data_IF_692212142687
#
_entry.id   IF_692212142687
#
_cell.length_a   1.000
_cell.length_b   1.000
_cell.length_c   1.000
_cell.angle_alpha   90.00
_cell.angle_beta   90.00
_cell.angle_gamma   90.00
#
_symmetry.space_group_name_H-M   'P 1'
#
loop_
_entity.id
_entity.type
_entity.pdbx_description
1 polymer ?
#
# COMPACT_ATOMS: atom_id res chain seq x y z
N UNK A 1 -13.77 5.06 4.91
CA UNK A 1 -12.44 4.91 5.16
C UNK A 1 -11.53 5.70 4.20
N UNK A 2 -10.65 6.30 4.83
CA UNK A 2 -9.79 7.37 4.01
C UNK A 2 -7.91 6.53 4.03
N UNK A 3 -8.03 5.71 2.55
CA UNK A 3 -6.76 4.90 2.45
C UNK A 3 -6.21 5.23 1.12
N UNK A 4 -4.91 5.59 1.11
CA UNK A 4 -4.44 5.42 -0.01
C UNK A 4 -3.42 4.75 -0.32
N UNK A 5 -3.11 4.06 -1.02
CA UNK A 5 -2.54 2.79 -1.59
C UNK A 5 -1.69 2.63 -2.47
N UNK A 6 -0.70 3.91 -2.53
CA UNK A 6 0.71 4.04 -3.66
C UNK A 6 1.19 2.77 -4.34
N UNK A 7 1.55 2.41 -5.69
CA UNK A 7 2.17 1.41 -5.79
C UNK A 7 3.75 1.49 -6.17
N UNK A 8 4.33 2.55 -5.56
CA UNK A 8 5.73 2.91 -5.20
C UNK A 8 6.21 4.20 -4.50
N UNK A 9 6.93 4.28 -3.75
CA UNK A 9 7.61 5.78 -3.08
C UNK A 9 7.95 6.93 -3.37
N UNK A 10 8.80 7.00 -5.00
CA UNK A 10 9.01 7.67 -5.19
C UNK A 10 9.68 7.53 -7.07
N UNK A 11 8.91 8.46 -7.62
CA UNK A 11 9.51 8.45 -9.57
C UNK A 11 10.91 9.26 -9.47
N UNK A 12 11.61 8.63 -10.42
CA UNK A 12 12.93 8.86 -11.09
C UNK A 12 13.35 10.50 -10.48
N UNK A 13 12.72 11.03 -11.41
CA UNK A 13 12.37 12.51 -10.88
C UNK A 13 12.24 13.06 -9.79
N UNK A 14 11.68 12.65 -8.95
CA UNK A 14 11.52 12.95 -7.57
C UNK A 14 12.41 13.05 -6.54
N UNK A 15 12.37 14.33 -5.78
CA UNK A 15 13.21 14.69 -4.65
C UNK A 15 12.87 13.75 -3.08
N UNK A 16 11.31 14.68 -3.00
CA UNK A 16 10.73 13.78 -1.82
C UNK A 16 9.78 12.29 -1.89
N UNK A 17 9.57 11.65 -0.66
CA UNK A 17 9.17 10.60 -0.44
C UNK A 17 7.28 10.94 -1.18
N UNK A 18 6.73 10.14 -1.61
CA UNK A 18 5.25 10.29 -2.46
C UNK A 18 4.91 11.79 -3.19
N UNK A 19 6.20 12.42 -3.70
CA UNK A 19 5.84 13.64 -4.36
C UNK A 19 5.09 13.77 -5.77
N UNK A 20 5.10 12.80 -6.11
CA UNK A 20 4.15 12.12 -7.43
C UNK A 20 3.15 12.67 -7.31
N UNK A 21 2.53 11.90 -5.90
CA UNK A 21 1.32 12.40 -5.20
C UNK A 21 0.87 13.40 -4.54
N UNK A 22 1.51 14.73 -4.56
CA UNK A 22 1.34 15.45 -3.29
C UNK A 22 0.01 16.07 -3.71
N UNK A 23 -0.43 16.54 -4.53
CA UNK A 23 -1.75 16.77 -5.16
C UNK A 23 -3.03 16.02 -4.24
N UNK A 24 -3.30 14.86 -4.61
CA UNK A 24 -4.03 13.51 -4.21
C UNK A 24 -3.66 13.73 -2.29
N UNK A 25 -2.45 13.35 -2.15
CA UNK A 25 -2.22 13.50 -0.55
C UNK A 25 -3.12 14.97 0.43
N UNK A 26 -2.53 16.12 -0.51
CA UNK A 26 -2.99 17.65 0.21
C UNK A 26 -4.57 17.11 -0.30
N UNK A 27 -5.54 16.89 -1.18
CA UNK A 27 -7.02 17.29 -1.05
C UNK A 27 -7.13 15.85 0.25
N UNK A 28 -6.71 15.08 0.56
CA UNK A 28 -7.14 13.62 1.77
C UNK A 28 -6.97 14.45 2.69
N UNK A 29 -5.54 14.61 3.07
CA UNK A 29 -5.46 15.73 4.49
C UNK A 29 -6.23 17.26 4.74
N UNK A 30 -6.68 17.56 3.54
CA UNK A 30 -7.79 18.81 3.59
C UNK A 30 -9.09 18.24 3.83
N UNK A 31 -9.57 17.22 3.42
CA UNK A 31 -10.36 16.56 3.65
C UNK A 31 -10.77 16.16 5.36
N UNK A 32 -9.68 15.29 6.05
CA UNK A 32 -9.75 14.12 7.37
C UNK A 32 -9.33 14.94 7.98
N UNK A 33 -8.65 16.20 7.99
CA UNK A 33 -7.63 16.80 8.92
C UNK A 33 -6.64 17.05 9.64
N UNK A 34 -6.38 15.55 9.00
CA UNK A 34 -4.81 15.40 9.61
C UNK A 34 -3.94 15.95 9.89
N UNK A 35 -3.35 15.72 11.22
CA UNK A 35 -1.76 16.41 11.89
C UNK A 35 -1.46 16.09 12.17
N UNK A 36 -1.37 14.79 13.22
CA UNK A 36 -0.89 13.94 13.60
C UNK A 36 -0.56 12.84 12.75
N UNK A 37 0.44 12.61 12.51
CA UNK A 37 0.46 11.17 11.69
C UNK A 37 1.57 10.44 12.28
N UNK A 38 1.32 9.07 12.59
CA UNK A 38 2.10 7.66 12.73
C UNK A 38 3.12 7.02 11.69
N UNK A 39 4.24 7.11 11.85
CA UNK A 39 4.90 6.49 10.74
C UNK A 39 5.18 5.06 11.31
N UNK A 40 4.88 4.13 10.08
CA UNK A 40 5.66 2.77 10.46
C UNK A 40 6.79 2.32 9.57
N UNK A 41 7.82 2.25 10.07
CA UNK A 41 8.94 2.31 9.43
C UNK A 41 9.77 0.63 8.53
N UNK A 42 9.27 -0.33 9.42
CA UNK A 42 9.39 -1.66 9.41
C UNK A 42 9.65 -2.23 8.08
N UNK A 43 9.44 -1.73 7.35
CA UNK A 43 9.46 -2.44 5.88
C UNK A 43 11.37 -2.03 5.85
N UNK A 44 11.91 -1.26 5.73
CA UNK A 44 13.01 -0.71 5.90
C UNK A 44 14.16 -1.46 6.70
N UNK A 45 15.25 -1.79 5.42
CA UNK A 45 16.37 -2.86 6.26
C UNK A 45 17.64 -2.00 5.84
N UNK A 46 17.67 -1.38 5.04
CA UNK A 46 19.54 -0.95 4.70
C UNK A 46 19.49 0.64 5.10
N UNK A 47 18.38 1.32 5.92
CA UNK A 47 18.21 2.42 5.88
C UNK A 47 17.86 2.56 7.56
N UNK A 48 18.68 4.04 8.21
CA UNK A 48 18.24 4.14 9.36
C UNK A 48 16.62 4.63 9.63
N UNK A 49 15.84 4.08 10.50
CA UNK A 49 14.15 3.74 10.43
C UNK A 49 14.23 6.30 11.08
N UNK A 50 15.21 6.16 11.46
CA UNK A 50 14.80 7.80 12.25
C UNK A 50 15.26 8.64 11.06
N UNK A 51 16.21 8.16 10.08
CA UNK A 51 16.50 8.69 8.73
C UNK A 51 15.28 8.82 7.82
N UNK A 52 14.51 7.58 7.68
CA UNK A 52 13.24 7.32 7.06
C UNK A 52 12.26 8.23 7.42
N UNK A 53 12.23 7.90 8.49
CA UNK A 53 11.40 9.17 9.38
C UNK A 53 11.28 10.79 8.88
N UNK A 54 12.38 11.03 8.84
CA UNK A 54 12.70 12.10 8.65
C UNK A 54 12.10 12.67 7.19
N UNK A 55 12.76 11.77 6.14
CA UNK A 55 12.40 12.06 4.68
C UNK A 55 10.88 12.33 4.98
N UNK A 56 9.84 11.12 5.68
CA UNK A 56 8.56 11.14 5.44
C UNK A 56 8.09 12.88 6.39
N UNK A 57 9.23 13.12 7.18
CA UNK A 57 8.27 14.73 8.11
C UNK A 57 8.36 15.23 6.75
N UNK A 58 9.61 15.45 5.90
CA UNK A 58 10.03 16.43 5.12
C UNK A 58 8.99 16.40 4.12
N UNK A 59 8.13 15.41 3.66
CA UNK A 59 7.18 15.29 2.64
C UNK A 59 6.38 15.74 3.05
N UNK A 60 5.81 15.62 4.32
CA UNK A 60 4.59 15.85 5.01
C UNK A 60 4.52 17.43 5.52
N UNK A 61 5.62 17.63 6.11
CA UNK A 61 5.51 19.17 6.73
C UNK A 61 4.59 20.44 5.82
N UNK A 62 5.05 20.14 4.41
CA UNK A 62 4.33 21.07 3.47
C UNK A 62 2.57 20.68 3.58
N UNK A 63 2.09 19.86 4.18
CA UNK A 63 0.80 19.79 4.54
C UNK A 63 0.45 20.41 6.03
N UNK A 64 1.04 20.76 6.73
CA UNK A 64 1.14 21.16 8.03
C UNK A 64 0.97 20.00 8.62
N UNK A 65 1.49 18.53 8.48
CA UNK A 65 1.67 17.84 9.28
C UNK A 65 2.82 16.90 9.99
N UNK A 66 2.63 16.92 11.06
CA UNK A 66 3.98 16.14 11.85
C UNK A 66 4.04 14.71 11.91
N UNK A 67 4.56 14.24 11.92
CA UNK A 67 5.25 12.65 11.64
C UNK A 67 6.04 12.73 12.96
N UNK A 68 5.28 11.16 13.70
CA UNK A 68 5.95 10.55 14.61
C UNK A 68 6.13 9.31 14.39
N UNK A 69 7.71 8.88 14.71
CA UNK A 69 8.38 7.22 14.47
C UNK A 69 7.19 6.39 15.72
N UNK A 70 6.39 5.33 15.22
CA UNK A 70 5.75 4.37 15.87
C UNK A 70 6.65 3.53 17.32
N UNK A 71 8.50 3.57 16.67
CA UNK A 71 9.33 3.04 17.48
C UNK A 71 9.79 3.81 18.48
N UNK A 72 9.93 5.00 18.25
CA UNK A 72 10.01 6.49 19.64
C UNK A 72 8.71 6.04 20.84
N UNK A 73 7.56 5.28 20.96
CA UNK A 73 6.71 5.41 21.28
C UNK A 73 6.50 4.25 21.89
N UNK A 74 6.40 4.62 23.84
CA UNK A 74 6.34 3.92 25.10
C UNK A 74 5.07 2.72 24.61
N UNK A 75 4.02 3.19 24.30
CA UNK A 75 2.88 2.42 23.88
C UNK A 75 2.44 2.52 22.22
N UNK A 76 2.86 2.14 21.44
CA UNK A 76 2.44 2.10 19.89
C UNK A 76 1.21 2.05 19.60
N UNK A 77 0.58 1.17 20.70
CA UNK A 77 -0.91 0.95 20.22
C UNK A 77 -1.15 1.90 20.56
N UNK A 78 -1.50 2.77 21.54
CA UNK A 78 -1.60 4.13 21.96
C UNK A 78 -1.66 5.15 20.89
N UNK A 79 -0.49 4.92 20.47
CA UNK A 79 -0.11 6.40 19.26
C UNK A 79 -0.90 5.98 17.90
N UNK A 80 -0.82 4.69 17.80
CA UNK A 80 -2.07 4.79 16.24
C UNK A 80 -3.61 5.05 16.81
N UNK A 81 -3.65 4.63 17.71
CA UNK A 81 -5.30 5.02 18.78
C UNK A 81 -5.12 6.31 18.47
N UNK A 82 -4.55 7.59 18.79
CA UNK A 82 -4.36 8.98 18.75
C UNK A 82 -3.52 9.74 17.84
N UNK A 83 -3.07 9.15 17.10
CA UNK A 83 -2.61 9.99 15.74
C UNK A 83 -3.62 9.68 14.69
N UNK A 84 -3.85 10.94 13.83
CA UNK A 84 -5.30 11.50 12.94
C UNK A 84 -4.87 10.60 11.93
N UNK A 85 -3.59 9.75 11.28
CA UNK A 85 -3.57 9.01 10.01
C UNK A 85 -2.21 8.23 10.50
N UNK A 86 -2.17 7.32 10.02
CA UNK A 86 -1.37 5.72 9.63
C UNK A 86 -0.29 6.30 8.63
N UNK A 87 0.80 6.28 8.59
CA UNK A 87 2.03 6.09 7.43
C UNK A 87 2.61 4.80 7.13
N UNK A 88 2.86 3.99 6.25
CA UNK A 88 3.41 2.65 6.13
C UNK A 88 4.86 2.88 5.36
N UNK A 89 6.15 2.92 5.48
CA UNK A 89 7.12 2.66 4.36
C UNK A 89 6.54 1.72 3.33
N UNK A 90 7.42 1.72 2.56
CA UNK A 90 8.05 1.18 1.28
C UNK A 90 9.54 -0.06 1.87
N UNK A 91 9.76 -0.78 1.34
CA UNK A 91 10.78 -1.66 1.54
C UNK A 91 10.26 -2.86 1.23
N UNK A 92 10.70 -4.13 2.24
CA UNK A 92 11.06 -5.75 2.57
C UNK A 92 9.12 -5.99 3.23
N UNK A 93 8.18 -6.27 2.54
CA UNK A 93 6.81 -6.66 2.76
C UNK A 93 6.67 -7.86 3.93
N UNK A 94 7.43 -9.09 3.47
CA UNK A 94 7.95 -10.15 4.71
C UNK A 94 8.72 -9.61 6.14
N UNK A 95 9.60 -9.05 6.09
CA UNK A 95 10.34 -8.41 7.37
C UNK A 95 9.15 -7.30 8.15
N UNK A 96 8.19 -6.05 7.11
CA UNK A 96 7.43 -5.60 7.55
C UNK A 96 6.10 -6.13 8.27
N UNK A 97 5.48 -7.33 7.58
CA UNK A 97 4.55 -8.26 8.31
C UNK A 97 4.76 -8.76 9.27
N UNK A 98 5.69 -9.64 9.27
CA UNK A 98 5.80 -10.54 10.30
C UNK A 98 6.30 -9.45 11.78
N UNK A 99 6.64 -8.45 11.38
CA UNK A 99 7.14 -7.47 12.90
C UNK A 99 5.84 -6.82 13.15
N UNK A 100 5.10 -6.53 12.63
CA UNK A 100 3.91 -6.20 12.76
C UNK A 100 2.82 -7.39 13.37
N UNK A 101 2.43 -8.44 13.15
CA UNK A 101 2.48 -9.61 13.71
C UNK A 101 3.28 -9.54 15.31
N UNK A 102 4.57 -9.64 14.98
CA UNK A 102 5.50 -9.63 15.86
C UNK A 102 4.88 -8.75 17.59
N UNK A 103 4.04 -7.65 17.02
CA UNK A 103 4.25 -6.49 17.83
C UNK A 103 2.85 -6.68 18.14
N UNK A 104 2.05 -7.64 17.19
CA UNK A 104 0.46 -7.61 17.77
C UNK A 104 -0.18 -5.93 17.52
N UNK A 105 0.54 -5.34 16.51
CA UNK A 105 0.33 -3.88 16.35
C UNK A 105 -1.06 -4.62 14.46
N UNK A 106 -1.42 -5.34 14.00
CA UNK A 106 -2.09 -5.50 12.80
C UNK A 106 -3.57 -5.32 13.24
N UNK A 107 -4.13 -5.69 14.43
CA UNK A 107 -5.57 -5.42 15.01
C UNK A 107 -5.55 -4.24 15.35
N UNK A 108 -4.62 -3.64 16.20
CA UNK A 108 -5.07 -1.51 16.33
C UNK A 108 -4.74 -1.00 15.09
N UNK A 109 -3.86 -1.40 14.17
CA UNK A 109 -3.90 -0.63 13.14
C UNK A 109 -5.39 -0.63 12.25
N UNK A 110 -5.89 -2.02 11.60
CA UNK A 110 -6.99 -2.52 11.56
C UNK A 110 -7.85 -1.89 11.93
N UNK A 111 -8.10 -1.87 13.15
CA UNK A 111 -9.38 -1.04 13.91
C UNK A 111 -9.25 0.77 13.84
N UNK A 112 -7.99 1.48 13.84
CA UNK A 112 -8.02 2.69 13.88
C UNK A 112 -8.65 2.64 12.27
N UNK A 113 -7.90 2.26 11.29
CA UNK A 113 -8.28 2.36 9.78
C UNK A 113 -9.59 2.69 8.93
N UNK A 114 -10.15 1.50 9.77
CA UNK A 114 -11.88 1.33 9.61
C UNK A 114 -12.48 2.90 10.29
N UNK A 115 -12.11 3.20 11.25
CA UNK A 115 -12.58 4.57 11.63
C UNK A 115 -12.76 5.80 10.56
N UNK A 116 -14.45 6.46 10.18
CA UNK A 116 -14.49 7.13 9.39
C UNK A 116 -13.47 8.22 9.70
N UNK A 117 -12.45 8.75 9.94
CA UNK A 117 -11.82 9.80 10.05
C UNK A 117 -10.41 9.82 10.35
N UNK A 118 -9.90 8.63 10.45
CA UNK A 118 -8.51 7.97 10.11
C UNK A 118 -7.63 7.93 8.58
N UNK A 119 -6.51 8.52 8.47
CA UNK A 119 -6.43 8.48 7.14
C UNK A 119 -5.32 7.51 7.17
N UNK A 120 -4.97 6.32 6.22
CA UNK A 120 -4.09 5.59 6.12
C UNK A 120 -3.34 5.78 4.70
N UNK A 121 -2.06 5.83 4.75
CA UNK A 121 -0.87 6.00 3.48
C UNK A 121 -0.17 5.02 3.42
N UNK A 122 -0.55 3.97 2.83
CA UNK A 122 0.74 3.05 2.23
C UNK A 122 1.15 2.91 1.04
N UNK A 123 3.05 3.30 0.73
CA UNK A 123 3.92 2.64 -0.21
C UNK A 123 4.19 1.19 -0.21
N UNK A 124 4.29 0.79 -2.27
CA UNK A 124 4.92 -0.76 -2.04
C UNK A 124 4.71 -1.66 -1.00
N UNK A 125 5.28 -1.93 0.00
CA UNK A 125 5.06 -2.77 0.69
C UNK A 125 3.79 -2.46 1.72
N UNK A 126 4.04 -1.28 2.18
CA UNK A 126 2.65 -0.73 3.10
C UNK A 126 1.57 -0.79 2.19
N UNK A 127 1.29 -0.72 0.66
CA UNK A 127 -0.03 -1.21 0.05
C UNK A 127 -0.14 -2.73 0.09
N UNK A 128 0.83 -3.60 -0.41
CA UNK A 128 0.71 -5.16 0.36
C UNK A 128 0.03 -5.34 1.23
N UNK A 129 -0.06 -4.87 2.67
CA UNK A 129 -0.23 -4.94 3.89
C UNK A 129 -1.97 -4.64 3.77
N UNK A 130 -1.96 -3.70 2.92
CA UNK A 130 -3.35 -3.19 3.04
C UNK A 130 -3.92 -4.27 2.72
N UNK A 131 -3.67 -4.95 1.69
CA UNK A 131 -4.63 -6.19 1.13
C UNK A 131 -5.07 -7.29 1.98
N UNK A 132 -5.63 -8.10 2.06
CA UNK A 132 -6.08 -9.30 2.67
C UNK A 132 -4.86 -10.47 2.90
N UNK A 133 -3.61 -10.20 1.83
CA UNK A 133 -2.79 -10.81 2.36
C UNK A 133 -1.17 -10.06 1.32
N UNK A 134 -0.57 -10.79 1.96
CA UNK A 134 1.18 -10.05 1.11
C UNK A 134 1.12 -11.04 0.01
N UNK A 135 0.61 -12.47 -0.16
CA UNK A 135 0.76 -12.88 -1.21
C UNK A 135 0.87 -12.81 -2.78
N UNK A 136 1.01 -11.47 -2.77
CA UNK A 136 0.60 -11.10 -4.38
C UNK A 136 2.12 -10.11 -4.30
N UNK A 137 2.61 -9.84 -2.97
CA UNK A 137 3.91 -9.07 -3.10
C UNK A 137 5.21 -8.96 -4.21
N UNK A 138 6.09 -8.74 -4.56
CA UNK A 138 7.08 -9.26 -5.35
C UNK A 138 8.19 -9.27 -4.62
N UNK A 139 8.68 -9.45 -3.31
CA UNK A 139 9.49 -9.09 -2.37
C UNK A 139 10.10 -10.37 -2.32
N UNK A 140 10.98 -10.54 -1.94
CA UNK A 140 12.32 -12.09 -1.65
C UNK A 140 11.48 -12.61 -0.17
N UNK A 141 11.56 -13.73 0.11
CA UNK A 141 10.78 -13.84 1.41
C UNK A 141 11.71 -13.93 2.36
N UNK A 142 12.39 -13.12 2.99
CA UNK A 142 13.86 -13.09 3.38
C UNK A 142 13.88 -13.70 4.99
N UNK A 143 12.46 -13.64 6.04
CA UNK A 143 12.30 -13.98 7.02
C UNK A 143 11.49 -15.20 7.14
N UNK A 144 11.85 -16.19 8.34
CA UNK A 144 11.31 -17.35 8.27
C UNK A 144 9.88 -17.02 9.23
N UNK A 145 8.99 -18.00 9.29
CA UNK A 145 7.71 -18.21 9.78
C UNK A 145 6.67 -17.59 8.43
N UNK A 146 6.12 -18.21 7.41
CA UNK A 146 5.37 -17.35 6.31
C UNK A 146 3.81 -17.09 7.73
N UNK A 147 3.85 -15.76 7.58
CA UNK A 147 2.39 -15.38 8.03
C UNK A 147 2.01 -14.14 7.05
N UNK A 148 1.18 -14.95 6.04
CA UNK A 148 0.22 -14.34 5.33
C UNK A 148 -0.41 -13.27 5.73
N UNK A 149 -1.44 -13.43 6.16
CA UNK A 149 -2.39 -12.33 6.60
C UNK A 149 -1.96 -11.41 6.80
N UNK A 150 -3.09 -10.28 7.05
CA UNK A 150 -2.54 -8.57 6.80
C UNK A 150 -3.43 -8.12 6.83
N UNK A 151 -3.61 -6.52 6.99
CA UNK A 151 -4.59 -5.97 7.47
C UNK A 151 -5.89 -5.91 6.97
N UNK A 152 -6.12 -6.93 5.25
CA UNK A 152 -7.35 -6.86 4.97
C UNK A 152 -8.17 -5.35 4.92
N UNK A 153 -7.89 -4.33 4.42
CA UNK A 153 -8.45 -2.66 4.56
C UNK A 153 -9.32 -2.86 2.90
N UNK A 154 -8.72 -3.73 2.03
CA UNK A 154 -9.77 -3.96 1.05
C UNK A 154 -9.81 -5.52 0.06
N UNK A 155 -11.21 -5.97 -0.40
CA UNK A 155 -11.05 -7.26 -0.28
C UNK A 155 -10.88 -8.02 -1.49
N UNK A 156 -9.48 -7.03 -2.15
CA UNK A 156 -8.14 -7.78 -3.34
C UNK A 156 -7.16 -8.02 -3.16
N UNK A 157 -6.37 -8.44 -3.87
CA UNK A 157 -5.00 -8.62 -3.57
C UNK A 157 -4.61 -7.19 -4.65
N UNK A 158 -3.47 -6.88 -3.98
CA UNK A 158 -2.90 -5.69 -5.01
C UNK A 158 -1.12 -6.12 -5.48
N UNK A 159 -1.03 -6.05 -6.51
CA UNK A 159 0.62 -6.18 -7.05
C UNK A 159 0.90 -4.86 -7.14
N UNK A 160 1.97 -4.30 -6.28
CA UNK A 160 2.57 -2.93 -6.29
C UNK A 160 3.50 -3.03 -7.54
N UNK A 161 4.26 -1.93 -8.27
CA UNK A 161 5.78 -1.93 -9.33
C UNK A 161 4.86 -3.16 -10.14
N UNK A 162 3.64 -2.96 -10.78
CA UNK A 162 3.35 -4.16 -11.70
C UNK A 162 4.20 -3.50 -12.98
N UNK A 163 4.87 -4.31 -13.83
CA UNK A 163 5.24 -3.89 -14.79
C UNK A 163 4.97 -4.95 -16.11
N UNK A 164 4.47 -5.30 -17.33
CA UNK A 164 4.54 -5.95 -18.57
C UNK A 164 5.85 -5.71 -18.95
N UNK A 165 6.89 -6.08 -18.58
CA UNK A 165 8.28 -6.12 -19.25
C UNK A 165 8.78 -7.76 -19.44
N UNK A 166 8.92 -7.90 -20.71
CA UNK A 166 9.97 -9.47 -20.56
C UNK A 166 11.51 -9.05 -20.79
N UNK A 167 12.15 -9.34 -20.13
CA UNK A 167 14.04 -8.69 -20.71
C UNK A 167 14.25 -9.86 -21.63
N UNK A 168 15.21 -9.62 -22.79
CA UNK A 168 15.22 -10.04 -23.44
C UNK A 168 15.95 -11.32 -23.43
N UNK A 169 15.53 -12.79 -23.89
CA UNK A 169 16.73 -13.98 -23.43
C UNK A 169 16.45 -14.28 -21.62
N UNK A 170 15.75 -13.63 -21.16
CA UNK A 170 15.61 -14.37 -19.74
C UNK A 170 14.05 -14.86 -19.92
N UNK A 171 14.69 -16.36 -19.53
CA UNK A 171 13.42 -17.34 -19.53
C UNK A 171 12.52 -17.73 -18.04
N UNK A 172 12.72 -16.80 -17.17
CA UNK A 172 11.83 -17.29 -15.92
C UNK A 172 10.44 -16.38 -16.05
N UNK A 173 9.52 -16.92 -15.43
CA UNK A 173 8.42 -16.38 -15.53
C UNK A 173 7.78 -15.04 -15.06
N UNK A 174 7.44 -14.51 -16.26
CA UNK A 174 6.56 -12.83 -16.54
C UNK A 174 5.52 -12.62 -14.90
N UNK A 175 5.33 -11.09 -15.05
CA UNK A 175 4.68 -10.70 -13.53
C UNK A 175 3.12 -11.55 -14.04
N UNK A 176 2.84 -11.59 -14.56
CA UNK A 176 1.48 -12.12 -15.38
C UNK A 176 1.27 -13.57 -15.28
N UNK A 177 2.34 -14.70 -15.71
CA UNK A 177 2.21 -15.82 -15.16
C UNK A 177 2.52 -16.21 -13.73
N UNK A 178 3.67 -15.41 -12.80
CA UNK A 178 3.29 -15.34 -11.57
C UNK A 178 1.60 -15.00 -10.76
N UNK A 179 1.38 -13.78 -11.55
CA UNK A 179 -0.15 -13.69 -11.18
C UNK A 179 -1.52 -14.73 -11.31
N UNK A 180 -1.11 -15.14 -12.62
CA UNK A 180 -1.91 -16.55 -13.14
C UNK A 180 -1.70 -17.78 -12.29
N UNK A 181 -0.73 -18.28 -12.24
CA UNK A 181 -0.34 -19.55 -10.89
C UNK A 181 -1.01 -18.91 -9.59
N UNK A 182 -0.97 -17.78 -9.16
CA UNK A 182 -1.84 -17.66 -7.86
C UNK A 182 -3.19 -17.73 -8.00
N UNK A 183 -4.33 -17.56 -9.21
CA UNK A 183 -5.23 -17.10 -9.39
C UNK A 183 -5.58 -18.51 -9.51
N UNK A 184 -4.65 -19.93 -10.14
CA UNK A 184 -4.97 -20.92 -10.15
C UNK A 184 -5.15 -21.96 -9.08
N UNK A 185 -4.47 -21.65 -7.80
CA UNK A 185 -4.44 -21.60 -6.40
C UNK A 185 -5.48 -21.33 -5.98
N UNK A 186 -5.83 -19.83 -6.03
CA UNK A 186 -7.10 -18.96 -5.15
C UNK A 186 -8.03 -18.78 -6.63
N UNK A 187 -8.59 -19.00 -7.07
CA UNK A 187 -9.47 -19.06 -8.20
C UNK A 187 -10.69 -17.75 -8.12
N UNK A 188 -11.23 -17.43 -6.50
CA UNK A 188 -11.67 -16.65 -5.78
C UNK A 188 -11.52 -15.10 -5.84
N UNK A 189 -9.84 -15.16 -5.94
CA UNK A 189 -9.53 -14.16 -5.45
C UNK A 189 -9.26 -13.28 -6.74
N UNK A 190 -8.62 -11.79 -6.50
CA UNK A 190 -9.02 -10.64 -7.47
C UNK A 190 -8.01 -10.16 -6.93
N UNK A 191 -6.54 -10.11 -8.05
CA UNK A 191 -5.52 -9.31 -8.33
C UNK A 191 -5.53 -8.05 -9.05
N UNK A 192 -5.34 -6.60 -8.39
CA UNK A 192 -5.22 -5.75 -8.86
C UNK A 192 -3.79 -4.99 -8.94
N UNK A 193 -3.36 -4.75 -10.33
CA UNK A 193 -1.47 -4.95 -10.38
C UNK A 193 -1.35 -3.43 -10.64
N UNK A 194 -1.20 -2.52 -10.02
CA UNK A 194 -0.76 -1.23 -10.06
C UNK A 194 0.68 -0.73 -10.67
N UNK A 195 0.93 -0.05 -11.88
CA UNK A 195 1.96 0.65 -11.69
C UNK A 195 2.72 1.47 -11.44
N UNK A 196 3.80 1.60 -11.38
CA UNK A 196 4.85 2.89 -10.76
C UNK A 196 4.00 3.93 -11.28
N UNK A 197 3.67 5.31 -10.23
CA UNK A 197 3.43 6.40 -10.61
C UNK A 197 1.44 6.82 -10.23
N UNK A 198 1.13 5.34 -9.69
CA UNK A 198 -0.04 5.13 -9.12
C UNK A 198 -0.69 4.83 -8.18
N UNK A 199 -1.88 5.38 -7.92
CA UNK A 199 -2.61 5.21 -6.25
C UNK A 199 -3.77 4.16 -7.05
N UNK A 200 -4.01 3.21 -5.53
CA UNK A 200 -5.82 3.55 -4.98
C UNK A 200 -5.83 4.18 -4.03
N UNK A 201 -6.73 5.35 -4.21
CA UNK A 201 -7.58 5.79 -3.25
C UNK A 201 -8.80 5.52 -2.76
N UNK A 202 -9.20 5.09 -1.70
CA UNK A 202 -10.42 4.83 -0.99
C UNK A 202 -10.81 6.09 -0.27
N UNK A 203 -12.35 6.24 -0.65
CA UNK A 203 -12.80 7.46 0.43
C UNK A 203 -14.57 6.83 0.73
N UNK A 204 -14.79 6.79 1.98
CA UNK A 204 -15.68 6.21 2.57
C UNK A 204 -15.66 4.60 2.01
N UNK A 205 -16.76 4.67 1.03
CA UNK A 205 -17.21 3.42 0.29
C UNK A 205 -16.63 3.43 -1.27
N UNK A 206 -16.10 4.52 -1.93
CA UNK A 206 -15.30 4.64 -3.08
C UNK A 206 -14.30 4.60 -3.27
N UNK A 207 -13.98 3.12 -4.28
CA UNK A 207 -12.53 3.38 -4.52
C UNK A 207 -12.29 4.38 -5.78
N UNK A 208 -11.55 5.00 -6.19
CA UNK A 208 -10.85 5.53 -7.43
C UNK A 208 -9.54 4.85 -7.93
N UNK A 209 -8.93 5.02 -8.91
CA UNK A 209 -7.71 5.12 -9.54
C UNK A 209 -6.99 6.21 -10.23
N UNK A 210 -5.34 6.69 -9.34
CA UNK A 210 -5.39 8.05 -9.73
C UNK A 210 -4.04 7.78 -10.27
N UNK A 211 -3.39 7.99 -11.20
CA UNK A 211 -1.76 7.95 -11.77
C UNK A 211 -1.34 9.29 -12.83
N UNK A 212 -0.04 9.26 -12.55
CA UNK A 212 0.43 10.70 -13.29
C UNK A 212 0.91 10.26 -14.75
N UNK A 213 0.86 8.63 -15.18
CA UNK A 213 1.37 8.43 -16.65
C UNK A 213 0.64 8.52 -17.30
N UNK A 214 -1.13 8.32 -16.85
CA UNK A 214 -2.17 7.75 -17.51
C UNK A 214 -1.88 6.47 -18.23
N UNK A 215 -1.21 5.39 -17.36
CA UNK A 215 -0.90 3.98 -17.59
C UNK A 215 -2.11 3.35 -16.82
N UNK A 216 -2.99 2.31 -17.37
CA UNK A 216 -4.08 1.58 -16.98
C UNK A 216 -3.68 0.67 -16.00
N UNK A 217 -3.96 0.31 -15.01
CA UNK A 217 -3.30 -1.17 -14.17
C UNK A 217 -4.07 -1.99 -14.76
N UNK A 218 -3.69 -2.94 -14.80
CA UNK A 218 -4.35 -4.57 -15.19
C UNK A 218 -4.75 -5.41 -13.69
N UNK A 219 -6.00 -5.86 -14.03
CA UNK A 219 -7.10 -6.41 -13.31
C UNK A 219 -7.12 -8.12 -13.72
N UNK A 220 -6.82 -8.93 -12.77
CA UNK A 220 -6.32 -9.90 -12.84
C UNK A 220 -7.84 -11.43 -12.08
N UNK A 221 -8.23 -12.07 -12.96
CA UNK A 221 -9.68 -12.87 -12.55
C UNK A 221 -8.88 -13.93 -13.20
N UNK A 222 -9.86 -15.40 -12.38
CA UNK A 222 -9.33 -16.80 -12.83
C UNK A 222 -10.34 -16.54 -14.01
N UNK A 223 -9.39 -17.56 -14.68
CA UNK A 223 -9.84 -18.62 -16.42
C UNK A 223 -9.14 -17.30 -17.06
N UNK A 224 -7.85 -16.74 -17.04
CA UNK A 224 -7.19 -16.20 -18.09
C UNK A 224 -8.14 -14.71 -18.54
N UNK A 225 -8.73 -14.40 -17.57
CA UNK A 225 -9.30 -12.85 -18.35
C UNK A 225 -8.80 -11.63 -17.43
N UNK A 226 -8.07 -10.77 -18.00
CA UNK A 226 -7.37 -9.74 -17.57
C UNK A 226 -8.00 -8.77 -18.56
N UNK A 227 -8.12 -7.64 -17.80
CA UNK A 227 -8.57 -6.11 -18.20
C UNK A 227 -7.57 -5.52 -18.03
N UNK A 228 -7.49 -3.97 -19.04
CA UNK A 228 -7.14 -2.93 -18.60
C UNK A 228 -7.77 -1.68 -18.14
N UNK A 229 -7.32 -1.37 -16.99
CA UNK A 229 -8.20 -0.24 -16.06
C UNK A 229 -8.27 1.36 -16.48
N UNK A 230 -8.47 1.90 -16.94
CA UNK A 230 -8.20 3.39 -16.89
C UNK A 230 -8.13 4.17 -15.88
N UNK A 231 -7.89 5.58 -15.58
CA UNK A 231 -8.23 6.46 -14.16
C UNK A 231 -9.74 6.97 -14.72
N UNK A 232 -10.01 6.99 -15.51
CA UNK A 232 -11.67 7.56 -16.08
C UNK A 232 -12.89 6.50 -16.11
N UNK A 233 -12.47 5.24 -15.30
CA UNK A 233 -13.06 4.29 -15.11
C UNK A 233 -13.55 3.81 -13.42
N UNK A 234 -14.66 3.51 -13.82
CA UNK A 234 -15.87 3.11 -12.37
C UNK A 234 -15.15 1.67 -12.05
N UNK A 235 -14.07 1.40 -10.92
CA UNK A 235 -13.36 0.04 -9.78
C UNK A 235 -14.96 0.07 -8.54
N UNK A 236 -15.67 1.43 -8.13
CA UNK A 236 -16.10 0.91 -6.76
C UNK A 236 -17.08 -0.97 -6.78
N UNK A 237 -16.93 -1.35 -8.21
CA UNK A 237 -17.01 -3.09 -7.97
C UNK A 237 -16.22 -4.00 -7.36
N UNK A 238 -14.78 -3.22 -7.21
CA UNK A 238 -14.15 -4.21 -6.37
C UNK A 238 -14.28 -3.79 -5.22
N UNK A 239 -14.82 -3.17 -4.17
CA UNK A 239 -15.21 -3.49 -3.06
C UNK A 239 -16.33 -3.84 -2.52
N UNK A 240 -16.94 -4.71 -3.37
CA UNK A 240 -18.20 -5.27 -3.34
C UNK A 240 -17.25 -6.91 -2.89
N UNK A 241 -17.78 -7.49 -1.66
CA UNK A 241 -17.04 -8.19 -0.79
C UNK A 241 -18.46 -9.82 -1.57
N UNK A 242 -19.01 -9.65 -2.56
CA UNK A 242 -20.14 -10.60 -3.25
C UNK A 242 -19.47 -10.78 -4.51
N UNK A 243 -18.04 -10.27 -4.80
CA UNK A 243 -17.85 -10.70 -6.53
C UNK A 243 -16.31 -11.37 -6.17
#
# INVERSE_FOLDING_TARGET
>A
MNIMLFSNGKLADNTKILEYGFDWIKEVISKTKAKKLVFIPYAVIREDHKTRTQAVQQSFSQFGCEVINIEDQDDPVKAIEEADGILVSGGNTWVLNKKLHDLGLIGPIRKAVLKKDKLYIGWSAGSNIGAPTIRTTNDMPIVTAAILPSLNLVPFQINPHYIEASLEGHMGETRDERILEFLVVNPHEIVVAIPEGSVLQIDGSSLSYKTTNKKPFKLFKSGNVHQYITADQDIDFLMDHSY
#
